data_IF_916955251047
#
_entry.id   IF_916955251047
#
_cell.length_a   1.000
_cell.length_b   1.000
_cell.length_c   1.000
_cell.angle_alpha   90.00
_cell.angle_beta   90.00
_cell.angle_gamma   90.00
#
_symmetry.space_group_name_H-M   'P 1'
#
loop_
_entity.id
_entity.type
_entity.pdbx_description
1 polymer ?
#
# COMPACT_ATOMS: atom_id res chain seq x y z
N UNK A 1 7.10 2.51 3.65
CA UNK A 1 6.05 2.07 3.30
C UNK A 1 6.63 1.48 1.62
N UNK A 2 6.45 2.19 0.49
CA UNK A 2 6.42 1.72 -0.81
C UNK A 2 7.16 0.18 -0.67
N UNK A 3 8.55 -0.06 -0.35
CA UNK A 3 9.40 -1.42 -0.49
C UNK A 3 8.58 -2.26 0.53
N UNK A 4 7.88 -2.43 1.71
CA UNK A 4 6.51 -3.11 2.00
C UNK A 4 5.36 -3.39 1.48
N UNK A 5 5.17 -1.84 0.68
CA UNK A 5 3.92 -2.36 -0.05
C UNK A 5 4.09 -3.24 -1.24
N UNK A 6 5.15 -3.30 -1.83
CA UNK A 6 5.99 -3.81 -3.05
C UNK A 6 5.85 -5.57 -2.41
N UNK A 7 6.77 -5.79 -1.53
CA UNK A 7 7.33 -6.95 -1.01
C UNK A 7 5.69 -7.55 -0.53
N UNK A 8 4.88 -6.77 0.06
CA UNK A 8 3.78 -7.61 0.36
C UNK A 8 2.78 -8.01 -0.78
N UNK A 9 2.66 -7.06 -1.81
CA UNK A 9 1.49 -6.85 -2.90
C UNK A 9 1.28 -8.34 -3.65
N UNK A 10 1.83 -9.26 -3.58
CA UNK A 10 1.20 -10.33 -4.21
C UNK A 10 0.70 -10.71 -3.06
N UNK A 11 0.87 -10.87 -1.77
CA UNK A 11 0.14 -11.67 -0.40
C UNK A 11 -1.28 -10.56 0.18
N UNK A 12 -1.94 -9.48 -1.25
CA UNK A 12 -3.15 -8.60 -0.56
C UNK A 12 -2.50 -7.62 -0.16
N UNK A 13 -1.78 -7.19 0.35
CA UNK A 13 -1.19 -6.02 1.02
C UNK A 13 -1.20 -6.14 2.70
N UNK A 14 -0.08 -6.76 3.12
CA UNK A 14 0.77 -6.44 4.56
C UNK A 14 -0.52 -7.09 5.75
N UNK A 15 0.03 -7.65 6.69
CA UNK A 15 -0.58 -7.89 7.93
C UNK A 15 -0.65 -6.46 8.82
N UNK A 16 -2.22 -6.06 9.57
CA UNK A 16 -1.83 -5.07 10.10
C UNK A 16 -0.90 -5.07 11.40
N UNK A 17 -1.09 -6.00 12.16
CA UNK A 17 -0.19 -5.40 13.13
C UNK A 17 1.53 -4.99 12.97
N UNK A 18 1.97 -5.63 11.71
CA UNK A 18 3.13 -5.14 11.53
C UNK A 18 3.02 -3.92 10.82
N UNK A 19 2.18 -3.17 9.79
CA UNK A 19 1.75 -2.04 9.81
C UNK A 19 1.42 -0.63 10.50
N UNK A 20 0.90 -1.54 11.81
CA UNK A 20 1.10 -0.90 13.27
C UNK A 20 2.47 -0.24 13.97
N UNK A 21 3.47 -1.40 13.69
CA UNK A 21 4.72 -1.80 14.61
C UNK A 21 5.59 -0.99 13.76
N UNK A 22 5.45 -1.11 12.02
CA UNK A 22 6.46 0.01 11.84
C UNK A 22 6.10 1.21 11.26
N UNK A 23 4.54 1.33 10.98
CA UNK A 23 4.17 2.74 10.51
C UNK A 23 3.57 3.57 11.47
N UNK A 24 2.88 2.80 12.54
CA UNK A 24 2.74 3.64 13.88
C UNK A 24 1.24 4.04 13.40
N UNK A 25 0.38 3.16 12.49
CA UNK A 25 -0.93 3.70 11.86
C UNK A 25 -1.70 2.74 11.53
N UNK A 26 -3.14 3.02 11.85
CA UNK A 26 -3.84 1.96 11.94
C UNK A 26 -3.92 1.11 9.97
N UNK A 27 -4.11 0.29 9.87
CA UNK A 27 -4.51 -0.23 7.98
C UNK A 27 -4.96 0.47 7.23
N UNK A 28 -6.03 1.66 7.39
CA UNK A 28 -6.72 2.25 6.81
C UNK A 28 -6.16 3.30 6.46
N UNK A 29 -5.79 4.38 7.25
CA UNK A 29 -4.60 5.28 7.27
C UNK A 29 -2.93 4.86 5.76
N UNK A 30 -2.97 3.80 6.03
CA UNK A 30 -1.62 3.22 5.43
C UNK A 30 -2.26 3.30 3.97
N UNK A 31 -3.45 2.58 4.00
CA UNK A 31 -3.67 2.38 2.88
C UNK A 31 -4.50 3.56 1.61
N UNK A 32 -4.60 4.28 2.36
CA UNK A 32 -5.25 5.73 2.12
C UNK A 32 -3.44 6.43 2.04
N UNK A 33 -3.03 6.44 2.80
CA UNK A 33 -1.78 7.00 2.21
C UNK A 33 -0.71 6.59 1.31
N UNK A 34 -1.11 5.06 1.54
CA UNK A 34 -0.37 4.51 0.20
C UNK A 34 -0.95 5.14 -0.96
N UNK A 35 -2.51 5.22 -1.55
CA UNK A 35 -3.07 5.50 -2.88
C UNK A 35 -2.39 6.34 -2.98
N UNK A 36 -2.42 7.47 -1.87
CA UNK A 36 -2.18 9.38 -2.56
C UNK A 36 -0.98 9.28 -2.94
N UNK A 37 -0.24 8.69 -2.15
CA UNK A 37 1.16 8.34 -2.45
C UNK A 37 1.55 8.33 -3.86
N UNK A 38 0.90 6.85 -4.17
CA UNK A 38 1.22 6.45 -5.17
C UNK A 38 0.39 7.69 -6.71
N UNK A 39 -0.69 7.72 -6.15
CA UNK A 39 -1.28 8.83 -7.55
C UNK A 39 -0.97 10.09 -7.19
N UNK A 40 -0.31 11.03 -6.48
CA UNK A 40 1.02 12.41 -6.73
C UNK A 40 1.99 11.90 -7.47
N UNK A 41 2.85 11.01 -7.01
CA UNK A 41 4.45 11.19 -7.13
C UNK A 41 4.99 9.51 -6.83
N UNK A 42 4.53 8.70 -7.85
CA UNK A 42 4.92 7.28 -7.93
C UNK A 42 6.12 7.43 -8.54
N UNK A 43 7.38 6.76 -7.25
CA UNK A 43 8.55 7.66 -6.99
C UNK A 43 8.86 6.42 -8.35
N UNK A 44 9.66 7.52 -9.63
CA UNK A 44 10.63 7.00 -10.65
C UNK A 44 12.03 6.20 -9.78
N UNK A 45 12.31 4.84 -9.69
CA UNK A 45 11.80 4.05 -10.82
C UNK A 45 11.28 2.64 -10.72
N UNK A 46 10.18 3.42 -10.13
CA UNK A 46 9.06 2.22 -10.03
C UNK A 46 8.18 2.08 -11.43
N UNK A 47 8.10 0.77 -12.12
CA UNK A 47 7.82 0.14 -13.33
C UNK A 47 5.91 0.68 -13.10
N UNK A 48 5.23 1.23 -14.40
CA UNK A 48 3.81 1.87 -13.91
C UNK A 48 3.16 0.38 -13.75
N UNK A 49 3.12 -0.96 -14.13
CA UNK A 49 2.69 -2.07 -13.45
C UNK A 49 2.30 -2.43 -12.18
N UNK A 50 3.58 -2.08 -11.61
CA UNK A 50 4.08 -2.18 -10.24
C UNK A 50 2.94 -1.08 -9.40
N UNK A 51 2.75 -0.32 -9.71
CA UNK A 51 2.33 0.78 -9.61
C UNK A 51 0.62 0.71 -9.07
N UNK A 52 0.40 0.41 -10.30
CA UNK A 52 -0.73 0.09 -11.00
C UNK A 52 -1.56 -1.29 -9.83
N UNK A 53 -0.40 -2.34 -9.59
CA UNK A 53 -1.27 -3.63 -8.85
C UNK A 53 -1.24 -3.15 -7.41
N UNK A 54 -0.39 -2.37 -6.74
CA UNK A 54 -0.29 -1.85 -5.56
C UNK A 54 -1.55 -0.86 -5.28
N UNK A 55 -1.71 -0.24 -6.51
CA UNK A 55 -3.08 0.89 -5.89
C UNK A 55 -4.18 -0.24 -6.10
N UNK A 56 -4.04 -1.34 -6.28
CA UNK A 56 -5.30 -1.71 -6.84
C UNK A 56 -5.52 -2.75 -5.69
N UNK A 57 -4.51 -3.08 -4.95
CA UNK A 57 -4.36 -3.70 -3.46
C UNK A 57 -4.58 -2.74 -2.49
N UNK A 58 -4.49 -2.07 -2.79
CA UNK A 58 -5.06 -0.80 -1.66
C UNK A 58 -6.62 0.25 -1.54
N UNK A 59 -6.72 -0.25 -2.59
CA UNK A 59 -7.76 0.41 -2.79
C UNK A 59 -8.99 -1.14 -2.26
N UNK A 60 -8.56 -1.99 -2.60
CA UNK A 60 -9.37 -4.01 -2.33
C UNK A 60 -9.46 -3.48 -0.39
N UNK A 61 -8.06 -3.44 0.31
CA UNK A 61 -8.09 -3.45 1.45
C UNK A 61 -9.01 -2.06 2.17
N UNK A 62 -9.03 -1.04 1.22
CA UNK A 62 -9.90 -0.05 1.81
C UNK A 62 -11.28 -0.58 1.81
N UNK A 63 -11.73 -0.75 0.54
CA UNK A 63 -13.14 -1.58 0.75
C UNK A 63 -13.21 -2.69 1.24
N UNK A 64 -12.78 -3.51 2.15
CA UNK A 64 -12.70 -4.54 2.88
C UNK A 64 -12.82 -4.13 4.18
N UNK A 65 -12.24 -2.86 4.59
CA UNK A 65 -12.49 -2.63 5.96
C UNK A 65 -11.65 -3.16 7.04
N UNK A 66 -10.53 -3.81 6.00
CA UNK A 66 -9.41 -4.29 7.45
C UNK A 66 -7.88 -3.94 7.26
#
# INVERSE_FOLDING_TARGET
>A
MVAFALWWCAHGGGPAKVIRADFGMDTAAFFRTLVAYLDVAAPAPLRPVLVERMTTVARRRLWLGT
#
